data_IF_435970222634
#
_entry.id   IF_435970222634
#
_cell.length_a   1.000
_cell.length_b   1.000
_cell.length_c   1.000
_cell.angle_alpha   90.00
_cell.angle_beta   90.00
_cell.angle_gamma   90.00
#
_symmetry.space_group_name_H-M   'P 1'
#
loop_
_entity.id
_entity.type
_entity.pdbx_description
1 polymer ?
#
# COMPACT_ATOMS: atom_id res chain seq x y z
N UNK A 1 16.71 -14.98 -40.22
CA UNK A 1 15.38 -13.86 -39.89
C UNK A 1 13.85 -14.58 -40.11
N UNK A 2 13.55 -14.86 -38.86
CA UNK A 2 12.20 -15.07 -38.60
C UNK A 2 10.92 -13.89 -38.55
N UNK A 3 10.01 -14.01 -39.24
CA UNK A 3 9.11 -12.71 -39.27
C UNK A 3 8.50 -12.43 -38.09
N UNK A 4 8.74 -11.13 -37.58
CA UNK A 4 7.91 -10.58 -36.46
C UNK A 4 6.75 -10.81 -37.04
N UNK A 5 5.91 -11.56 -36.10
CA UNK A 5 4.28 -11.64 -36.26
C UNK A 5 4.03 -10.23 -35.48
N UNK A 6 3.33 -9.11 -36.05
CA UNK A 6 2.58 -7.86 -35.79
C UNK A 6 1.46 -8.68 -35.33
N UNK A 7 1.59 -9.01 -33.73
CA UNK A 7 0.29 -9.24 -33.06
C UNK A 7 -0.56 -7.65 -32.38
N UNK A 8 -1.60 -7.29 -33.51
CA UNK A 8 -2.37 -6.01 -32.45
C UNK A 8 -2.18 -6.35 -31.12
N UNK A 9 -1.51 -5.59 -30.43
CA UNK A 9 -1.75 -5.19 -29.07
C UNK A 9 -3.19 -4.26 -28.92
N UNK A 10 -4.04 -5.17 -28.57
CA UNK A 10 -5.61 -3.87 -28.14
C UNK A 10 -4.61 -3.11 -26.86
N UNK A 11 -4.90 -2.02 -26.77
CA UNK A 11 -4.49 -1.04 -25.75
C UNK A 11 -5.65 -0.55 -24.98
N UNK A 12 -5.56 -1.65 -23.73
CA UNK A 12 -6.71 -1.07 -22.52
C UNK A 12 -5.89 -0.12 -21.91
N UNK A 13 -6.99 0.71 -21.78
CA UNK A 13 -6.98 1.71 -21.41
C UNK A 13 -7.20 1.77 -19.54
N UNK A 14 -6.10 2.75 -18.71
CA UNK A 14 -6.56 2.32 -16.80
C UNK A 14 -8.15 2.06 -16.27
N UNK A 15 -8.45 2.74 -16.91
CA UNK A 15 -10.30 3.17 -16.12
C UNK A 15 -11.18 1.93 -17.27
N UNK A 16 -11.01 1.74 -17.95
CA UNK A 16 -11.44 0.28 -19.14
C UNK A 16 -10.88 -1.20 -18.84
N UNK A 17 -10.03 -1.09 -17.30
CA UNK A 17 -10.36 -2.86 -17.07
C UNK A 17 -11.60 -3.41 -17.00
N UNK A 18 -12.35 -2.92 -16.62
CA UNK A 18 -13.92 -3.97 -16.09
C UNK A 18 -15.05 -3.48 -17.12
N UNK A 19 -14.06 -2.21 -18.26
CA UNK A 19 -15.46 -2.00 -19.21
C UNK A 19 -16.56 -3.08 -20.01
N UNK A 20 -17.94 -2.65 -19.45
CA UNK A 20 -18.62 -3.33 -19.75
C UNK A 20 -19.33 -4.26 -18.34
N UNK A 21 -18.32 -4.29 -17.55
CA UNK A 21 -18.56 -5.57 -17.05
C UNK A 21 -19.72 -4.83 -15.75
N UNK A 22 -21.19 -6.11 -15.19
CA UNK A 22 -21.91 -5.17 -13.88
C UNK A 22 -21.73 -5.87 -13.08
N UNK A 23 -22.11 -5.25 -11.69
CA UNK A 23 -21.88 -5.81 -10.34
C UNK A 23 -23.09 -4.82 -9.88
N UNK A 24 -23.56 -6.08 -9.11
CA UNK A 24 -24.56 -5.79 -7.44
C UNK A 24 -24.35 -5.61 -6.49
N UNK A 25 -24.01 -4.43 -6.22
CA UNK A 25 -23.88 -4.42 -4.31
C UNK A 25 -24.60 -4.76 -3.39
N UNK A 26 -24.64 -5.25 -2.50
CA UNK A 26 -25.48 -6.14 -1.42
C UNK A 26 -26.95 -4.89 -0.85
N UNK A 27 -26.29 -3.97 -0.37
CA UNK A 27 -26.31 -2.76 0.08
C UNK A 27 -26.28 -1.06 -0.20
N UNK A 28 -26.70 -0.52 0.31
CA UNK A 28 -26.26 0.84 0.26
C UNK A 28 -25.82 1.60 1.62
N UNK A 29 -24.74 1.44 1.83
CA UNK A 29 -24.03 1.96 2.77
C UNK A 29 -22.85 2.49 2.70
N UNK A 30 -21.94 3.44 3.18
CA UNK A 30 -20.57 3.80 2.98
C UNK A 30 -19.56 2.90 2.65
N UNK A 31 -19.83 1.56 2.71
CA UNK A 31 -18.58 0.50 2.07
C UNK A 31 -19.17 0.53 0.89
N UNK A 32 -20.22 0.32 0.21
CA UNK A 32 -20.94 -0.57 -0.82
C UNK A 32 -20.81 0.91 -1.85
N UNK A 33 -20.59 2.23 -1.13
CA UNK A 33 -20.85 3.70 -2.05
C UNK A 33 -19.07 3.89 -2.46
N UNK A 34 -18.29 3.30 -1.50
CA UNK A 34 -16.67 3.71 -1.72
C UNK A 34 -16.57 2.28 -2.39
N UNK A 35 -17.23 0.86 -2.50
CA UNK A 35 -16.44 -0.04 -3.19
C UNK A 35 -17.07 0.54 -5.02
N UNK A 36 -18.48 0.76 -5.09
CA UNK A 36 -18.64 1.20 -6.08
C UNK A 36 -17.71 2.56 -7.49
N UNK A 37 -16.92 3.67 -6.12
CA UNK A 37 -16.15 4.53 -6.61
C UNK A 37 -14.97 3.81 -6.92
N UNK A 38 -14.50 2.49 -6.35
CA UNK A 38 -13.59 1.86 -6.97
C UNK A 38 -13.59 0.69 -8.19
N UNK A 39 -14.66 0.28 -8.54
CA UNK A 39 -15.41 -0.17 -9.20
C UNK A 39 -15.48 0.39 -10.81
N UNK A 40 -15.98 1.63 -10.42
CA UNK A 40 -16.03 2.85 -11.69
C UNK A 40 -14.81 3.23 -12.10
N UNK A 41 -14.07 3.34 -10.97
CA UNK A 41 -12.29 3.63 -11.20
C UNK A 41 -12.14 2.86 -12.41
N UNK A 42 -12.52 1.78 -12.30
CA UNK A 42 -11.69 0.73 -13.14
C UNK A 42 -12.71 0.32 -14.59
N UNK A 43 -13.78 1.20 -14.60
CA UNK A 43 -14.46 0.90 -16.31
C UNK A 43 -16.38 0.13 -15.51
N UNK A 44 -16.56 -0.71 -14.70
CA UNK A 44 -17.50 -0.96 -14.08
C UNK A 44 -18.79 -0.30 -14.18
N UNK A 45 -20.25 -1.21 -14.72
CA UNK A 45 -20.98 -0.60 -14.21
C UNK A 45 -21.49 -1.08 -12.95
N UNK A 46 -22.30 -0.55 -11.60
CA UNK A 46 -22.38 -0.92 -10.65
C UNK A 46 -24.15 -0.25 -9.84
N UNK A 47 -24.69 -1.27 -9.54
CA UNK A 47 -25.99 -1.23 -8.74
C UNK A 47 -25.90 -1.66 -7.49
N UNK A 48 -26.22 -0.52 -6.34
CA UNK A 48 -26.34 -0.76 -5.01
C UNK A 48 -27.82 -1.46 -4.88
N UNK A 49 -27.84 -1.85 -3.59
CA UNK A 49 -29.07 -2.54 -2.96
C UNK A 49 -30.23 -1.60 -2.53
N UNK A 50 -31.26 -2.08 -2.13
CA UNK A 50 -32.40 -1.37 -2.03
C UNK A 50 -31.74 -0.78 -0.16
N UNK A 51 -31.04 -1.73 0.64
CA UNK A 51 -30.99 -1.76 1.74
C UNK A 51 -29.53 -1.36 2.42
N UNK A 52 -30.14 0.19 3.30
CA UNK A 52 -28.96 1.17 3.63
C UNK A 52 -28.83 0.67 5.31
N UNK A 53 -28.47 -1.04 5.26
CA UNK A 53 -27.87 -1.44 6.71
C UNK A 53 -26.26 -1.58 6.67
N UNK A 54 -25.47 -0.62 7.18
CA UNK A 54 -24.13 -0.77 7.43
C UNK A 54 -23.62 -0.41 8.77
N UNK A 55 -22.36 -0.21 9.29
CA UNK A 55 -21.96 0.16 10.13
C UNK A 55 -21.80 1.68 9.85
N UNK A 56 -22.17 2.22 10.74
CA UNK A 56 -21.84 4.08 10.56
C UNK A 56 -19.98 3.97 10.75
N UNK A 57 -19.59 5.07 10.27
CA UNK A 57 -18.42 5.30 10.09
C UNK A 57 -17.43 5.33 11.52
N UNK A 58 -17.97 5.36 12.31
CA UNK A 58 -17.34 5.54 13.88
C UNK A 58 -17.33 4.21 14.45
N UNK A 59 -18.86 3.03 13.66
CA UNK A 59 -18.97 2.14 14.72
C UNK A 59 -17.90 1.15 13.85
N UNK A 60 -17.55 1.24 12.75
CA UNK A 60 -16.35 0.77 12.10
C UNK A 60 -15.45 0.98 12.29
N UNK A 61 -15.20 2.30 12.63
CA UNK A 61 -13.98 2.60 13.11
C UNK A 61 -13.14 2.66 14.38
N UNK A 62 -14.16 2.12 15.78
CA UNK A 62 -14.37 1.13 17.11
C UNK A 62 -14.21 -0.38 16.26
N UNK A 63 -14.67 -0.99 15.39
CA UNK A 63 -14.99 -2.18 15.68
C UNK A 63 -13.16 -2.64 14.99
N UNK A 64 -12.53 -1.73 14.32
CA UNK A 64 -11.31 -2.08 13.76
C UNK A 64 -9.97 -2.11 14.75
N UNK A 65 -10.90 -1.54 16.03
CA UNK A 65 -9.72 -1.22 17.34
C UNK A 65 -9.09 -0.25 17.12
N UNK A 66 -8.49 0.87 16.20
CA UNK A 66 -7.58 1.70 15.91
C UNK A 66 -8.45 3.03 16.70
N UNK A 67 -9.42 3.33 17.55
CA UNK A 67 -9.31 4.23 18.44
C UNK A 67 -8.45 3.82 19.21
N UNK A 68 -8.59 2.78 19.81
CA UNK A 68 -7.41 2.54 20.73
C UNK A 68 -5.76 3.07 20.81
N UNK A 69 -5.50 3.23 19.46
CA UNK A 69 -3.71 3.53 18.99
C UNK A 69 -4.46 4.94 18.31
N UNK A 70 -5.50 5.87 18.51
CA UNK A 70 -5.80 7.05 17.97
C UNK A 70 -6.23 8.02 19.02
N UNK A 71 -5.51 8.81 19.13
CA UNK A 71 -5.43 10.31 20.39
C UNK A 71 -3.83 10.79 21.04
N UNK A 72 -4.30 11.51 21.94
CA UNK A 72 -2.48 11.96 22.69
C UNK A 72 -2.08 11.09 23.11
N UNK A 73 -0.93 11.32 23.49
CA UNK A 73 0.07 10.17 24.37
C UNK A 73 -0.94 9.60 25.75
N UNK A 74 -1.36 8.85 25.88
CA UNK A 74 -2.25 8.24 27.29
C UNK A 74 -3.66 8.52 27.06
N UNK A 75 -4.32 9.41 25.99
CA UNK A 75 -5.34 9.52 26.56
C UNK A 75 -6.18 9.30 24.73
N UNK A 76 -5.79 7.75 24.63
CA UNK A 76 -6.59 7.29 23.40
C UNK A 76 -8.33 7.29 22.94
N UNK A 77 -8.99 6.73 22.28
CA UNK A 77 -10.34 6.98 21.69
C UNK A 77 -10.51 7.49 20.54
N UNK A 78 -9.98 8.62 19.83
CA UNK A 78 -10.63 9.53 18.69
C UNK A 78 -10.97 8.77 18.00
N UNK A 79 -11.54 9.60 17.14
CA UNK A 79 -12.15 8.41 15.74
C UNK A 79 -11.59 9.43 14.30
N UNK A 80 -10.89 8.81 13.65
CA UNK A 80 -10.70 8.93 12.46
C UNK A 80 -11.41 10.18 11.62
N UNK A 81 -11.24 11.36 11.39
CA UNK A 81 -12.21 12.08 10.33
C UNK A 81 -12.73 11.49 9.07
N UNK A 82 -12.08 10.84 8.38
CA UNK A 82 -12.39 10.49 7.31
C UNK A 82 -12.84 8.84 7.12
N UNK A 83 -14.02 8.28 6.55
CA UNK A 83 -14.58 6.71 6.71
C UNK A 83 -13.40 5.33 6.27
N UNK A 84 -12.35 5.86 7.16
CA UNK A 84 -11.02 4.80 6.76
C UNK A 84 -11.34 3.24 6.44
N UNK A 85 -11.71 2.98 7.92
CA UNK A 85 -12.52 1.61 8.25
C UNK A 85 -13.54 1.39 7.58
N UNK A 86 -14.48 2.10 6.99
CA UNK A 86 -15.50 1.71 5.96
C UNK A 86 -14.88 1.64 4.88
N UNK A 87 -13.84 2.42 4.44
CA UNK A 87 -13.35 2.66 2.96
C UNK A 87 -12.44 1.34 2.29
N UNK A 88 -11.82 0.54 3.76
CA UNK A 88 -11.44 -0.79 4.07
C UNK A 88 -12.65 -1.85 3.09
N UNK A 89 -13.75 -1.87 5.01
CA UNK A 89 -14.83 -2.69 4.06
C UNK A 89 -15.11 -3.02 2.93
N UNK A 90 -15.44 -1.54 1.74
CA UNK A 90 -15.42 -1.37 0.69
C UNK A 90 -14.33 -2.09 -0.56
N UNK A 91 -13.61 -1.74 -0.26
CA UNK A 91 -12.14 -2.14 -0.96
C UNK A 91 -12.62 -4.10 -0.64
N UNK A 92 -12.88 -4.87 0.34
CA UNK A 92 -13.30 -5.93 0.47
C UNK A 92 -14.25 -6.30 -0.42
N UNK A 93 -15.53 -5.69 -0.34
CA UNK A 93 -16.43 -5.79 -0.65
C UNK A 93 -16.44 -5.62 -2.69
N UNK A 94 -15.34 -4.41 -2.95
CA UNK A 94 -15.35 -4.50 -4.40
C UNK A 94 -14.51 -6.10 -4.53
N UNK A 95 -13.65 -6.74 -4.03
CA UNK A 95 -12.80 -7.82 -4.42
C UNK A 95 -13.70 -8.89 -4.31
N UNK A 96 -14.98 -9.05 -3.50
CA UNK A 96 -15.80 -9.78 -3.22
C UNK A 96 -16.41 -9.56 -4.57
N UNK A 97 -16.86 -8.58 -5.13
CA UNK A 97 -17.92 -8.73 -6.06
C UNK A 97 -17.22 -9.28 -8.02
N UNK A 98 -15.77 -8.48 -7.42
CA UNK A 98 -14.97 -9.03 -8.87
C UNK A 98 -15.00 -10.75 -8.91
N UNK A 99 -14.43 -11.24 -7.91
CA UNK A 99 -14.52 -12.78 -7.54
C UNK A 99 -15.25 -13.53 -7.65
N UNK A 100 -16.90 -12.84 -7.73
CA UNK A 100 -18.06 -13.37 -7.27
C UNK A 100 -18.02 -14.72 -5.58
N UNK A 101 -17.80 -13.81 -4.66
CA UNK A 101 -17.10 -15.19 -3.56
C UNK A 101 -17.31 -13.82 -2.54
N UNK A 102 -18.17 -14.17 -1.23
CA UNK A 102 -17.34 -14.04 -0.01
C UNK A 102 -16.74 -14.12 -0.03
N UNK A 103 -15.77 -13.18 1.12
CA UNK A 103 -14.23 -13.81 2.44
C UNK A 103 -14.38 -13.48 3.69
N UNK A 104 -13.91 -14.77 4.30
CA UNK A 104 -14.21 -14.68 5.43
C UNK A 104 -13.63 -13.10 6.35
N UNK A 105 -12.48 -12.40 5.63
CA UNK A 105 -11.70 -11.10 5.74
C UNK A 105 -12.83 -10.00 5.90
N UNK A 106 -12.61 -9.08 7.02
CA UNK A 106 -13.53 -7.68 7.02
C UNK A 106 -12.27 -6.86 6.93
N UNK A 107 -12.77 -6.03 6.10
CA UNK A 107 -11.59 -4.70 5.48
C UNK A 107 -10.86 -3.93 6.90
N UNK A 108 -12.26 -3.61 7.35
CA UNK A 108 -11.76 -2.74 9.14
C UNK A 108 -11.10 -4.12 9.48
N UNK A 109 -11.60 -4.91 9.99
CA UNK A 109 -10.48 -6.04 10.77
C UNK A 109 -9.16 -5.84 10.44
N UNK A 110 -8.51 -6.24 9.10
CA UNK A 110 -7.42 -6.13 8.24
C UNK A 110 -6.45 -4.58 8.96
N UNK A 111 -7.25 -3.81 9.12
CA UNK A 111 -6.58 -2.02 8.75
C UNK A 111 -6.10 -2.30 10.73
N UNK A 112 -7.07 -3.09 11.72
CA UNK A 112 -6.53 -3.41 12.76
C UNK A 112 -4.88 -4.21 13.30
N UNK A 113 -5.04 -5.24 12.45
CA UNK A 113 -4.75 -6.85 12.64
C UNK A 113 -3.73 -6.84 13.09
N UNK A 114 -2.30 -6.13 13.45
CA UNK A 114 -1.27 -5.97 13.91
C UNK A 114 -1.67 -5.98 15.37
N UNK A 115 -2.50 -5.10 16.03
CA UNK A 115 -3.03 -5.09 17.32
C UNK A 115 -3.74 -6.26 18.06
N UNK A 116 -4.13 -7.16 17.17
CA UNK A 116 -4.21 -8.37 17.74
C UNK A 116 -3.09 -9.21 18.15
N UNK A 117 -1.91 -9.11 17.93
CA UNK A 117 -0.72 -9.52 18.05
C UNK A 117 0.25 -8.49 18.66
N UNK A 118 -0.07 -7.49 18.90
CA UNK A 118 1.08 -6.72 19.50
C UNK A 118 0.38 -5.07 20.26
N UNK A 119 0.47 -5.16 21.96
CA UNK A 119 0.18 -4.27 22.32
C UNK A 119 0.53 -2.72 21.92
N UNK A 120 0.03 -1.98 21.19
CA UNK A 120 -0.02 -0.81 20.47
C UNK A 120 -0.39 0.42 21.28
N UNK A 121 -0.05 1.43 21.32
CA UNK A 121 -0.86 2.63 21.88
C UNK A 121 -1.02 4.02 21.91
N UNK A 122 -1.65 4.68 21.62
CA UNK A 122 -1.54 6.25 20.93
C UNK A 122 -0.98 7.08 21.54
N UNK A 123 -0.12 7.53 20.55
CA UNK A 123 1.14 8.05 20.82
C UNK A 123 0.74 9.51 20.70
N UNK A 124 -0.17 10.32 20.10
CA UNK A 124 -0.03 11.63 19.56
C UNK A 124 0.48 12.06 18.36
N UNK A 125 1.70 12.53 18.72
CA UNK A 125 2.56 13.01 17.70
C UNK A 125 3.89 12.04 17.39
N UNK A 126 3.65 10.43 17.90
CA UNK A 126 4.16 9.52 17.87
C UNK A 126 3.59 8.49 16.94
N UNK A 127 4.00 7.83 16.08
CA UNK A 127 3.03 7.04 15.62
C UNK A 127 2.93 5.48 16.63
N UNK A 128 2.38 4.73 16.13
CA UNK A 128 1.78 3.54 17.61
C UNK A 128 2.82 2.46 17.49
N UNK A 129 3.17 2.30 16.45
CA UNK A 129 4.66 1.34 16.80
C UNK A 129 6.21 2.16 16.97
N UNK A 130 6.13 3.71 17.38
CA UNK A 130 7.10 4.35 17.60
C UNK A 130 8.55 4.77 17.14
N UNK A 131 8.06 4.35 15.89
CA UNK A 131 9.26 4.69 14.78
C UNK A 131 9.06 5.90 13.72
N UNK A 132 7.97 6.62 14.03
CA UNK A 132 7.57 7.76 13.07
C UNK A 132 7.34 8.93 14.12
N UNK A 133 7.61 10.56 13.51
CA UNK A 133 7.34 11.31 14.72
C UNK A 133 6.72 12.51 13.88
N UNK A 134 5.70 13.53 14.42
CA UNK A 134 5.55 15.02 13.47
C UNK A 134 6.47 15.80 14.41
N UNK A 135 7.66 16.38 13.59
CA UNK A 135 8.34 17.23 14.02
C UNK A 135 7.76 18.57 13.54
N UNK A 136 7.81 19.56 13.67
CA UNK A 136 7.56 21.04 13.76
C UNK A 136 8.91 21.30 13.16
N UNK A 137 8.43 22.22 12.04
CA UNK A 137 10.04 22.82 10.94
C UNK A 137 9.39 24.64 10.98
N UNK A 138 10.01 25.29 10.31
CA UNK A 138 9.85 26.92 10.55
C UNK A 138 9.08 26.94 9.69
N UNK A 139 8.13 26.24 8.80
CA UNK A 139 7.13 26.81 8.14
C UNK A 139 5.95 25.42 7.66
N UNK A 140 5.60 24.59 8.90
CA UNK A 140 4.62 23.40 8.71
C UNK A 140 5.59 21.93 9.58
N UNK A 141 4.37 20.90 9.84
CA UNK A 141 5.15 19.69 10.01
C UNK A 141 5.48 18.29 9.10
N UNK A 142 6.64 17.78 9.60
CA UNK A 142 6.90 16.80 8.82
C UNK A 142 6.62 15.54 9.25
N UNK A 143 6.52 14.42 9.28
CA UNK A 143 7.07 12.70 9.38
C UNK A 143 8.19 12.37 9.31
N UNK A 144 8.97 12.31 10.05
CA UNK A 144 10.45 11.56 9.89
C UNK A 144 10.22 10.41 10.68
N UNK A 145 10.26 9.07 9.62
CA UNK A 145 10.04 7.83 9.58
C UNK A 145 11.92 6.94 9.88
N UNK A 146 11.90 6.40 11.31
CA UNK A 146 12.86 5.61 11.63
C UNK A 146 12.59 4.13 11.80
N UNK A 147 12.02 3.52 10.95
CA UNK A 147 11.31 2.27 10.37
C UNK A 147 12.60 1.46 10.54
N UNK A 148 13.93 1.79 10.07
CA UNK A 148 14.77 0.56 10.22
C UNK A 148 16.18 1.09 10.67
N UNK A 149 16.68 0.26 11.77
CA UNK A 149 18.08 0.65 12.64
C UNK A 149 19.47 1.65 11.68
N UNK A 150 19.44 1.32 10.26
CA UNK A 150 20.38 1.80 9.72
C UNK A 150 19.84 3.73 9.84
N UNK A 151 18.33 4.21 9.57
CA UNK A 151 17.93 5.34 9.49
C UNK A 151 19.21 6.15 10.47
N UNK A 152 18.82 6.12 11.73
CA UNK A 152 19.90 6.95 12.34
C UNK A 152 20.58 7.00 12.15
N UNK A 153 21.66 6.29 10.93
CA UNK A 153 23.02 6.45 10.62
C UNK A 153 23.17 7.38 9.56
N UNK A 154 21.68 7.89 8.87
CA UNK A 154 21.51 9.02 7.86
C UNK A 154 21.61 10.61 8.29
N UNK A 155 21.05 10.41 9.99
CA UNK A 155 20.53 11.73 10.22
C UNK A 155 22.07 12.91 10.54
N UNK A 156 23.14 12.16 10.67
CA UNK A 156 24.46 13.94 10.43
C UNK A 156 24.27 14.00 8.95
N UNK A 157 24.10 13.32 8.43
CA UNK A 157 23.94 13.75 6.43
C UNK A 157 22.87 13.97 6.43
N UNK A 158 22.16 13.90 6.88
CA UNK A 158 20.12 14.72 6.91
C UNK A 158 20.26 16.26 7.59
N UNK A 159 20.91 16.60 8.67
CA UNK A 159 20.74 17.37 9.42
C UNK A 159 22.00 18.04 9.38
N UNK A 160 23.30 17.83 8.71
CA UNK A 160 24.26 18.59 8.52
C UNK A 160 24.56 18.92 9.70
N UNK A 161 25.28 18.48 10.54
CA UNK A 161 25.44 18.43 11.82
C UNK A 161 26.15 16.94 12.45
N UNK A 162 26.97 16.92 13.58
CA UNK A 162 27.61 15.39 14.32
C UNK A 162 26.53 15.82 15.77
N UNK A 163 26.84 14.72 15.85
CA UNK A 163 26.37 13.87 17.53
C UNK A 163 24.62 14.39 17.37
N UNK A 164 23.90 13.76 16.70
CA UNK A 164 22.55 13.16 15.92
C UNK A 164 22.07 12.18 16.65
N UNK A 165 21.46 11.78 17.98
CA UNK A 165 21.44 10.04 18.93
C UNK A 165 20.52 10.07 19.04
N UNK A 166 19.42 10.68 19.45
CA UNK A 166 18.39 11.38 19.91
C UNK A 166 17.19 12.16 19.10
N UNK A 167 16.48 11.44 19.46
CA UNK A 167 14.84 12.50 19.11
C UNK A 167 14.96 13.87 19.55
N UNK A 168 15.26 14.87 20.70
CA UNK A 168 15.43 15.69 21.27
C UNK A 168 16.41 16.67 20.45
N UNK A 169 17.94 15.91 20.22
CA UNK A 169 18.57 16.37 18.83
C UNK A 169 18.31 16.20 17.68
N UNK A 170 17.29 15.86 17.49
CA UNK A 170 16.63 15.71 16.14
C UNK A 170 15.60 17.18 16.17
N UNK A 171 14.88 17.07 17.12
CA UNK A 171 14.02 17.82 17.35
C UNK A 171 14.36 19.72 17.37
N UNK A 172 15.06 19.85 18.27
CA UNK A 172 16.19 20.72 18.34
C UNK A 172 16.75 21.28 16.98
N UNK A 173 17.24 20.29 15.65
CA UNK A 173 18.15 20.99 14.65
C UNK A 173 16.77 21.14 13.75
N UNK A 174 15.70 20.31 13.77
CA UNK A 174 14.54 20.43 12.46
C UNK A 174 13.86 21.55 12.58
N UNK A 175 13.20 22.49 13.77
CA UNK A 175 12.51 23.23 14.31
C UNK A 175 12.82 24.83 13.79
N UNK A 176 14.16 24.77 13.53
CA UNK A 176 14.66 25.90 12.82
C UNK A 176 14.49 25.90 10.92
N UNK A 177 14.29 25.15 10.79
CA UNK A 177 14.72 24.52 9.17
C UNK A 177 13.20 25.08 8.80
N UNK A 178 13.29 24.64 7.32
CA UNK A 178 12.37 25.10 5.96
C UNK A 178 12.13 23.39 5.59
N UNK A 179 10.73 23.20 5.95
CA UNK A 179 10.54 22.23 5.52
C UNK A 179 10.73 21.57 3.98
N UNK A 180 11.23 22.42 3.05
CA UNK A 180 11.17 22.22 1.65
C UNK A 180 12.63 21.60 1.29
N UNK A 181 14.00 22.16 2.28
CA UNK A 181 15.18 21.78 2.35
C UNK A 181 15.51 20.37 3.55
N UNK A 182 14.58 20.32 4.02
CA UNK A 182 14.85 19.12 4.80
C UNK A 182 14.41 17.92 4.15
N UNK A 183 12.76 17.84 3.06
CA UNK A 183 12.53 17.15 2.04
C UNK A 183 13.26 16.86 1.15
N UNK A 184 13.94 17.72 0.38
CA UNK A 184 15.01 17.64 -0.49
C UNK A 184 16.15 16.68 -0.45
N UNK A 185 16.71 17.00 1.06
CA UNK A 185 18.12 16.27 1.30
C UNK A 185 17.49 14.70 2.08
N UNK A 186 16.51 14.41 2.66
CA UNK A 186 15.63 13.10 2.82
C UNK A 186 15.89 12.35 1.61
N UNK A 187 14.91 13.30 0.70
CA UNK A 187 15.19 12.43 -0.60
C UNK A 187 16.34 11.59 -1.31
N UNK A 188 17.30 12.65 -1.20
CA UNK A 188 18.81 12.48 -1.65
C UNK A 188 19.53 10.87 -0.98
N UNK A 189 19.53 11.17 0.15
CA UNK A 189 20.30 9.76 1.26
C UNK A 189 18.84 8.87 1.38
N UNK A 190 17.99 8.68 0.96
CA UNK A 190 16.62 7.29 0.77
C UNK A 190 16.39 7.29 2.12
N UNK A 191 16.06 8.44 3.04
CA UNK A 191 15.39 8.74 4.36
C UNK A 191 13.93 9.16 4.11
N UNK A 192 13.29 8.54 5.18
CA UNK A 192 11.81 8.38 4.75
C UNK A 192 11.16 9.68 5.54
N UNK A 193 10.96 10.83 4.49
CA UNK A 193 10.64 12.33 4.88
C UNK A 193 9.27 12.49 4.55
N UNK A 194 8.37 12.84 5.23
CA UNK A 194 6.67 13.45 4.43
C UNK A 194 6.69 14.47 4.87
N UNK A 195 5.91 15.39 4.24
CA UNK A 195 5.02 16.61 4.58
C UNK A 195 4.17 16.57 5.29
N UNK A 196 3.34 17.30 6.31
CA UNK A 196 2.48 17.13 6.57
C UNK A 196 1.59 18.27 5.78
N UNK A 197 0.76 17.69 4.81
CA UNK A 197 -0.28 18.26 3.93
C UNK A 197 -2.00 18.40 4.04
N UNK A 198 -2.62 19.36 3.57
CA UNK A 198 -4.12 18.43 3.31
C UNK A 198 -4.45 18.04 2.68
N UNK A 199 -5.14 16.99 2.79
CA UNK A 199 -5.86 16.27 1.64
C UNK A 199 -6.07 16.46 0.16
N UNK A 200 -5.49 16.04 -0.79
CA UNK A 200 -6.00 16.38 -2.06
C UNK A 200 -6.16 14.96 -3.15
N UNK A 201 -7.11 14.97 -3.98
CA UNK A 201 -7.66 14.25 -4.61
C UNK A 201 -6.24 12.91 -5.81
N UNK A 202 -6.16 11.89 -5.38
CA UNK A 202 -5.20 11.22 -6.03
C UNK A 202 -5.96 9.89 -6.81
N UNK A 203 -5.26 9.42 -8.34
CA UNK A 203 -5.82 8.18 -8.34
C UNK A 203 -5.51 6.91 -7.34
N UNK A 204 -5.94 5.31 -7.08
CA UNK A 204 -5.42 4.52 -6.13
C UNK A 204 -5.00 3.39 -7.14
N UNK A 205 -4.41 3.82 -8.22
CA UNK A 205 -3.76 2.94 -9.15
C UNK A 205 -3.54 3.56 -10.36
N UNK A 206 -1.89 3.42 -10.92
CA UNK A 206 -2.40 3.98 -12.20
C UNK A 206 -1.29 2.31 -13.33
N UNK A 207 -1.84 2.07 -13.96
CA UNK A 207 -1.68 1.07 -15.20
C UNK A 207 -1.00 1.61 -16.54
N UNK A 208 0.05 0.83 -17.03
CA UNK A 208 0.25 1.55 -18.02
C UNK A 208 0.99 -0.13 -18.85
N UNK A 209 1.27 0.17 -20.13
CA UNK A 209 1.89 -1.06 -20.69
C UNK A 209 0.70 -2.41 -20.64
N UNK A 210 -0.30 -1.75 -21.08
CA UNK A 210 -1.27 -2.85 -20.64
C UNK A 210 -1.97 -3.55 -22.00
N UNK A 211 -2.02 -5.02 -21.91
CA UNK A 211 -1.43 -5.78 -22.58
C UNK A 211 -2.93 -6.32 -22.70
N UNK A 212 -4.30 -6.45 -23.64
CA UNK A 212 -5.33 -7.74 -23.50
C UNK A 212 -5.09 -8.91 -24.09
N UNK A 213 -4.36 -9.74 -23.34
CA UNK A 213 -4.22 -11.36 -23.21
C UNK A 213 -4.90 -12.02 -22.61
N UNK A 214 -6.11 -13.33 -23.31
CA UNK A 214 -6.63 -13.58 -22.40
C UNK A 214 -6.11 -14.68 -21.38
N UNK A 215 -5.79 -14.11 -20.22
CA UNK A 215 -5.45 -14.74 -19.20
C UNK A 215 -5.85 -16.67 -19.03
N UNK A 216 -4.41 -17.43 -18.94
CA UNK A 216 -4.92 -18.40 -19.00
C UNK A 216 -6.28 -18.53 -18.05
N UNK A 217 -7.74 -19.37 -18.51
CA UNK A 217 -8.60 -19.15 -17.77
C UNK A 217 -8.50 -19.97 -16.56
N UNK A 218 -7.81 -20.77 -15.95
CA UNK A 218 -7.53 -21.67 -14.74
C UNK A 218 -8.07 -20.73 -13.48
N UNK A 219 -8.70 -21.43 -12.64
CA UNK A 219 -9.23 -20.79 -11.59
C UNK A 219 -7.91 -20.63 -10.37
N UNK A 220 -6.91 -21.16 -10.91
CA UNK A 220 -5.59 -20.86 -10.06
C UNK A 220 -4.69 -20.13 -10.56
N UNK A 221 -3.56 -19.23 -9.99
CA UNK A 221 -2.85 -18.70 -11.31
C UNK A 221 -1.35 -18.70 -10.14
N UNK A 222 0.02 -18.33 -10.12
CA UNK A 222 0.83 -18.44 -9.91
C UNK A 222 1.05 -16.87 -9.56
N UNK A 223 1.65 -16.57 -8.41
CA UNK A 223 1.67 -15.34 -7.67
C UNK A 223 3.68 -14.98 -7.29
N UNK A 224 4.30 -14.37 -7.35
CA UNK A 224 5.48 -14.53 -7.04
C UNK A 224 5.80 -13.01 -6.60
N UNK A 225 5.82 -13.76 -5.16
CA UNK A 225 6.20 -12.01 -3.78
C UNK A 225 7.45 -11.94 -3.89
N UNK A 226 7.41 -10.99 -4.14
CA UNK A 226 8.91 -10.07 -3.61
C UNK A 226 8.74 -8.79 -2.48
N UNK A 227 7.77 -8.82 -2.46
CA UNK A 227 6.89 -7.63 -1.22
C UNK A 227 7.70 -8.23 0.25
N UNK A 228 7.63 -7.01 0.75
CA UNK A 228 7.94 -7.24 2.40
C UNK A 228 7.19 -6.24 3.36
N UNK A 229 6.89 -6.43 4.74
CA UNK A 229 6.36 -5.42 5.96
C UNK A 229 4.83 -5.78 5.69
N UNK A 230 4.14 -4.63 5.20
CA UNK A 230 2.60 -5.66 5.35
C UNK A 230 1.73 -5.10 3.96
N UNK A 231 1.70 -4.16 3.41
CA UNK A 231 1.50 -3.66 1.91
C UNK A 231 1.14 -5.02 0.99
N UNK A 232 2.12 -5.23 0.46
CA UNK A 232 1.87 -6.27 -0.23
C UNK A 232 2.12 -7.38 -0.02
N UNK A 233 2.50 -8.15 1.57
CA UNK A 233 2.12 -9.41 2.04
C UNK A 233 0.73 -9.38 2.53
N UNK A 234 -0.35 -8.43 2.59
CA UNK A 234 -1.85 -8.47 2.24
C UNK A 234 -2.21 -8.61 1.19
N UNK A 235 -1.75 -8.26 0.30
CA UNK A 235 -1.96 -8.26 -1.26
C UNK A 235 -2.23 -9.80 -1.29
N UNK A 236 -0.88 -10.44 -1.46
CA UNK A 236 -0.45 -11.42 -1.65
C UNK A 236 -1.24 -12.76 -0.87
N UNK A 237 -1.59 -12.15 0.62
CA UNK A 237 -2.71 -12.64 1.39
C UNK A 237 -3.89 -12.73 0.74
N UNK A 238 -4.65 -12.36 0.55
CA UNK A 238 -5.86 -11.90 -0.05
C UNK A 238 -5.81 -12.62 -1.45
N UNK A 239 -5.18 -12.08 -2.31
CA UNK A 239 -4.77 -13.15 -3.86
C UNK A 239 -4.81 -14.79 -2.82
N UNK A 240 -4.25 -15.44 -2.65
CA UNK A 240 -3.90 -16.52 -2.19
C UNK A 240 -5.09 -16.92 -1.39
N UNK A 241 -6.32 -16.49 -0.61
CA UNK A 241 -7.73 -16.39 -0.33
C UNK A 241 -8.36 -16.37 -1.46
N UNK A 242 -8.07 -16.26 -2.92
CA UNK A 242 -8.85 -15.95 -4.04
C UNK A 242 -8.23 -17.16 -4.94
N UNK A 243 -8.10 -17.85 -4.50
CA UNK A 243 -7.18 -19.40 -5.42
C UNK A 243 -5.55 -19.28 -5.96
N UNK A 244 -4.88 -18.12 -5.83
CA UNK A 244 -3.99 -18.12 -6.12
C UNK A 244 -2.57 -19.08 -5.35
N UNK A 245 -1.48 -19.55 -5.99
CA UNK A 245 -0.37 -20.31 -5.55
C UNK A 245 0.40 -18.93 -5.42
N UNK A 246 0.71 -18.84 -4.18
CA UNK A 246 1.67 -17.89 -3.75
C UNK A 246 3.14 -18.70 -3.32
N UNK A 247 3.69 -17.79 -3.96
CA UNK A 247 5.61 -18.67 -3.68
C UNK A 247 6.00 -17.01 -3.34
N UNK A 248 6.66 -16.63 -2.11
CA UNK A 248 7.16 -15.58 -1.19
C UNK A 248 8.56 -16.03 -1.45
N UNK A 249 9.28 -15.04 -1.80
CA UNK A 249 10.80 -15.44 -2.04
C UNK A 249 11.65 -14.07 -1.03
N UNK A 250 12.41 -14.52 -0.28
CA UNK A 250 13.40 -14.14 0.75
C UNK A 250 14.86 -14.22 0.72
N UNK A 251 14.90 -12.97 0.80
CA UNK A 251 16.92 -12.68 0.99
C UNK A 251 16.76 -13.65 1.80
N UNK A 252 18.09 -14.48 2.13
CA UNK A 252 18.60 -15.32 3.41
C UNK A 252 19.38 -14.41 4.24
N UNK A 253 19.78 -13.39 3.96
CA UNK A 253 20.72 -12.25 4.49
C UNK A 253 19.96 -10.88 5.31
N UNK A 254 18.44 -10.54 4.17
CA UNK A 254 17.76 -9.75 4.66
C UNK A 254 16.25 -10.17 4.37
N UNK A 255 16.06 -10.80 5.52
CA UNK A 255 14.11 -11.02 5.64
C UNK A 255 14.02 -10.69 5.91
N UNK A 256 12.47 -10.61 5.87
CA UNK A 256 11.52 -9.59 6.01
C UNK A 256 11.28 -8.63 7.32
N UNK A 257 11.10 -7.13 7.41
CA UNK A 257 11.10 -6.85 8.73
C UNK A 257 9.96 -6.68 9.33
N UNK A 258 8.94 -7.28 8.86
CA UNK A 258 8.26 -7.87 9.64
C UNK A 258 8.33 -8.67 10.33
N UNK A 259 9.30 -9.81 10.30
CA UNK A 259 10.04 -10.60 11.16
C UNK A 259 10.58 -10.28 12.49
N UNK A 260 11.02 -8.72 12.38
CA UNK A 260 11.46 -8.30 13.48
C UNK A 260 10.29 -7.59 14.18
N UNK A 261 9.08 -7.76 14.06
CA UNK A 261 8.11 -7.19 14.91
C UNK A 261 7.18 -8.51 15.65
N UNK A 262 6.24 -8.64 15.54
CA UNK A 262 5.66 -9.57 16.23
C UNK A 262 5.31 -10.88 15.14
N UNK A 263 5.82 -11.95 15.66
CA UNK A 263 5.99 -13.14 14.84
C UNK A 263 4.38 -13.40 14.51
N UNK A 264 3.59 -13.73 15.48
CA UNK A 264 1.83 -13.53 14.36
C UNK A 264 1.89 -12.75 13.79
N UNK A 265 2.27 -11.58 13.78
CA UNK A 265 1.58 -10.73 12.96
C UNK A 265 2.36 -11.38 11.27
N UNK A 266 3.55 -11.69 11.12
CA UNK A 266 4.07 -11.93 10.44
C UNK A 266 3.41 -13.12 9.56
N UNK A 267 3.47 -14.38 10.55
CA UNK A 267 2.67 -15.72 10.19
C UNK A 267 1.22 -15.11 9.77
N UNK A 268 0.45 -14.59 10.80
CA UNK A 268 -0.95 -14.06 10.01
C UNK A 268 -1.23 -13.76 8.43
N UNK A 269 -0.29 -12.49 8.29
CA UNK A 269 0.48 -12.07 6.80
C UNK A 269 0.47 -13.14 5.87
N UNK A 270 1.19 -14.01 6.38
CA UNK A 270 1.86 -14.70 5.33
C UNK A 270 1.11 -16.77 5.57
N UNK A 271 0.09 -16.53 5.95
CA UNK A 271 -0.46 -17.97 6.19
C UNK A 271 -0.66 -18.37 4.42
N UNK A 272 -0.95 -19.93 4.24
CA UNK A 272 -1.04 -20.23 3.42
C UNK A 272 -0.07 -19.87 2.47
N UNK A 273 1.04 -19.21 2.08
CA UNK A 273 1.99 -19.31 1.30
C UNK A 273 3.24 -20.29 1.43
N UNK A 274 3.53 -20.40 0.06
CA UNK A 274 5.11 -21.02 0.44
C UNK A 274 5.93 -20.28 0.21
N UNK A 275 6.79 -20.49 0.84
CA UNK A 275 8.59 -19.45 0.93
C UNK A 275 9.37 -20.00 0.36
N UNK A 276 10.25 -19.35 -0.28
CA UNK A 276 11.37 -19.77 -1.22
C UNK A 276 12.63 -18.67 -0.12
N UNK A 277 13.91 -19.26 -0.21
CA UNK A 277 14.97 -18.29 -0.05
C UNK A 277 15.69 -18.09 -0.95
N UNK A 278 16.34 -16.97 -1.48
CA UNK A 278 16.80 -16.94 -2.46
C UNK A 278 18.08 -15.82 -2.06
N UNK A 279 19.33 -16.33 -2.49
CA UNK A 279 20.41 -15.46 -2.62
C UNK A 279 20.73 -14.72 -3.92
N UNK A 280 20.04 -13.21 -4.05
CA UNK A 280 20.07 -12.30 -4.97
C UNK A 280 21.16 -11.77 -5.17
N UNK A 281 22.68 -12.09 -4.49
CA UNK A 281 24.02 -11.62 -4.53
C UNK A 281 24.50 -12.55 -5.33
N UNK A 282 24.23 -13.65 -5.70
CA UNK A 282 24.63 -14.80 -6.89
C UNK A 282 24.24 -14.23 -8.09
N UNK A 283 24.47 -15.02 -9.08
CA UNK A 283 24.49 -15.07 -10.75
C UNK A 283 22.84 -16.31 -10.54
N UNK A 284 23.60 -17.48 -9.81
CA UNK A 284 22.36 -18.41 -9.58
C UNK A 284 20.87 -18.19 -9.18
N UNK A 285 20.61 -17.09 -8.00
CA UNK A 285 19.81 -17.15 -7.11
C UNK A 285 19.23 -15.83 -8.29
N UNK A 286 19.68 -14.93 -8.98
CA UNK A 286 19.01 -13.74 -10.12
C UNK A 286 18.24 -14.79 -11.09
N UNK A 287 19.18 -15.59 -11.41
CA UNK A 287 18.33 -16.59 -12.73
C UNK A 287 17.19 -17.22 -12.27
N UNK A 288 17.83 -18.08 -11.78
CA UNK A 288 16.18 -18.81 -10.57
C UNK A 288 14.80 -17.63 -10.17
N UNK A 289 15.51 -16.44 -9.80
CA UNK A 289 14.65 -15.65 -10.02
C UNK A 289 13.95 -15.37 -11.23
N UNK A 290 14.71 -14.77 -12.26
CA UNK A 290 14.28 -14.72 -13.38
C UNK A 290 13.29 -15.94 -14.09
N UNK A 291 13.69 -17.09 -13.55
CA UNK A 291 12.56 -17.95 -14.11
C UNK A 291 11.68 -18.14 -13.63
N UNK A 292 11.51 -18.17 -12.32
CA UNK A 292 10.33 -17.94 -11.58
C UNK A 292 9.52 -17.00 -11.68
N UNK A 293 9.97 -15.45 -11.86
CA UNK A 293 9.05 -14.40 -12.49
C UNK A 293 8.36 -15.08 -14.08
N UNK A 294 9.02 -15.44 -15.29
CA UNK A 294 8.31 -15.53 -16.31
C UNK A 294 7.88 -17.09 -16.70
N UNK A 295 7.47 -17.35 -15.32
CA UNK A 295 6.21 -18.36 -14.77
C UNK A 295 5.01 -18.34 -14.63
N UNK A 296 5.43 -17.05 -13.79
CA UNK A 296 4.13 -16.13 -12.89
C UNK A 296 2.89 -15.78 -13.94
N UNK A 297 2.11 -15.60 -13.35
CA UNK A 297 0.81 -14.46 -13.93
C UNK A 297 0.82 -13.71 -13.49
N UNK A 298 1.39 -13.20 -11.82
CA UNK A 298 1.11 -12.32 -11.09
C UNK A 298 2.61 -11.91 -10.41
N UNK A 299 3.80 -10.60 -10.57
CA UNK A 299 4.65 -10.41 -9.87
C UNK A 299 4.34 -9.40 -8.83
N UNK A 300 4.29 -9.38 -7.27
CA UNK A 300 3.98 -8.58 -6.83
C UNK A 300 5.45 -7.99 -6.12
N UNK A 301 6.06 -6.72 -5.74
CA UNK A 301 6.91 -6.13 -5.59
C UNK A 301 6.53 -4.85 -4.25
N UNK A 302 7.51 -4.23 -3.70
CA UNK A 302 7.20 -3.21 -3.01
C UNK A 302 8.76 -2.15 -2.75
N UNK A 303 9.73 -3.06 -3.41
CA UNK A 303 10.89 -2.22 -3.85
C UNK A 303 11.79 -1.10 -4.97
N UNK A 304 11.94 -0.21 -4.74
CA UNK A 304 12.24 1.27 -5.52
C UNK A 304 13.05 0.15 -6.62
N UNK A 305 12.28 0.96 -8.00
CA UNK A 305 13.05 0.13 -9.20
C UNK A 305 14.48 0.20 -9.46
N UNK A 306 14.87 1.26 -8.78
CA UNK A 306 16.19 1.24 -8.88
C UNK A 306 17.16 -0.05 -8.24
N UNK A 307 16.38 -0.80 -6.96
CA UNK A 307 16.91 -1.53 -6.17
C UNK A 307 16.95 -2.69 -6.92
N UNK A 308 15.66 -3.23 -7.99
CA UNK A 308 14.91 -4.54 -8.69
C UNK A 308 16.41 -4.36 -10.01
N UNK A 309 16.43 -3.25 -10.80
CA UNK A 309 17.03 -3.04 -12.16
C UNK A 309 18.99 -3.53 -11.47
N UNK A 310 19.22 -3.45 -9.88
CA UNK A 310 20.89 -3.52 -9.41
C UNK A 310 20.31 -5.09 -9.36
N UNK A 311 19.53 -5.77 -9.27
CA UNK A 311 19.60 -7.23 -9.35
C UNK A 311 19.20 -7.87 -10.58
N UNK A 312 19.11 -7.35 -11.77
CA UNK A 312 19.26 -7.46 -13.30
C UNK A 312 17.49 -7.61 -13.82
N UNK A 313 16.34 -7.08 -12.60
CA UNK A 313 15.29 -7.76 -12.79
C UNK A 313 14.71 -5.95 -12.93
N UNK A 314 14.29 -5.96 -14.92
CA UNK A 314 13.22 -4.94 -15.18
C UNK A 314 12.21 -5.16 -15.90
N UNK A 315 11.16 -4.83 -14.59
CA UNK A 315 9.82 -5.19 -14.53
C UNK A 315 9.51 -4.87 -15.98
N UNK A 316 10.29 -3.22 -16.66
CA UNK A 316 9.20 -2.46 -17.87
C UNK A 316 9.45 -3.64 -19.39
N UNK A 317 10.67 -4.05 -19.26
CA UNK A 317 11.36 -5.10 -19.81
C UNK A 317 10.64 -6.34 -19.90
N UNK A 318 10.26 -6.88 -18.70
CA UNK A 318 9.81 -8.05 -18.70
C UNK A 318 8.12 -8.05 -19.40
N UNK A 319 7.27 -7.58 -18.63
CA UNK A 319 5.92 -7.09 -19.27
C UNK A 319 5.79 -7.00 -20.38
N UNK A 320 6.44 -6.51 -21.29
CA UNK A 320 6.78 -6.54 -22.38
C UNK A 320 6.64 -7.44 -23.47
N UNK A 321 7.89 -8.32 -22.94
CA UNK A 321 8.18 -9.59 -23.18
C UNK A 321 7.30 -11.04 -23.13
N UNK A 322 6.41 -10.77 -22.01
CA UNK A 322 5.26 -11.76 -21.47
C UNK A 322 4.09 -10.87 -21.18
N UNK A 323 3.23 -10.48 -22.44
CA UNK A 323 2.30 -9.51 -22.28
C UNK A 323 0.92 -9.78 -21.57
N UNK A 324 0.57 -11.45 -20.92
CA UNK A 324 -0.15 -11.64 -19.70
C UNK A 324 0.34 -11.55 -18.27
N UNK A 325 1.59 -11.31 -18.63
CA UNK A 325 2.61 -10.56 -16.93
C UNK A 325 1.79 -9.66 -16.88
N UNK A 326 0.96 -9.91 -14.97
CA UNK A 326 0.40 -8.67 -14.67
C UNK A 326 1.98 -7.85 -13.25
N UNK A 327 2.24 -7.19 -13.61
CA UNK A 327 3.46 -6.50 -12.56
C UNK A 327 2.76 -5.45 -11.69
N UNK A 328 2.62 -5.80 -10.42
CA UNK A 328 2.37 -5.05 -9.37
C UNK A 328 3.22 -4.23 -8.00
N UNK A 329 3.59 -3.41 -8.54
CA UNK A 329 4.27 -2.37 -7.55
C UNK A 329 3.73 -1.38 -6.62
N UNK A 330 3.99 -1.91 -5.34
CA UNK A 330 3.32 -1.19 -4.42
C UNK A 330 4.08 -0.36 -3.18
N UNK A 331 4.52 0.97 -3.72
CA UNK A 331 5.61 1.89 -3.04
C UNK A 331 4.92 2.97 -2.57
N UNK A 332 6.02 3.83 -1.59
CA UNK A 332 5.12 5.24 -1.13
C UNK A 332 4.50 6.13 -1.81
N UNK A 333 4.97 6.51 -2.73
CA UNK A 333 4.63 7.29 -4.18
C UNK A 333 4.65 7.19 -5.85
N UNK A 334 4.84 5.60 -5.81
CA UNK A 334 4.22 5.39 -7.31
C UNK A 334 5.84 5.01 -7.99
N UNK A 335 5.50 4.54 -8.99
CA UNK A 335 6.83 4.77 -9.69
C UNK A 335 7.39 5.21 -11.06
N UNK A 336 6.40 6.78 -11.06
CA UNK A 336 6.54 7.75 -11.88
C UNK A 336 7.98 8.52 -11.06
N UNK A 337 8.46 9.34 -11.68
CA UNK A 337 10.00 10.22 -11.31
C UNK A 337 9.14 11.63 -11.09
N UNK A 338 9.47 12.23 -10.62
CA UNK A 338 10.74 12.10 -9.19
C UNK A 338 10.58 11.47 -8.10
N UNK A 339 9.42 10.99 -7.94
CA UNK A 339 9.02 9.93 -6.42
C UNK A 339 8.79 8.58 -6.34
N UNK A 340 9.32 8.37 -7.34
CA UNK A 340 10.00 6.46 -7.74
C UNK A 340 10.70 5.78 -7.16
N UNK A 341 11.39 6.77 -6.20
CA UNK A 341 12.96 6.47 -5.75
C UNK A 341 12.78 6.80 -3.97
N UNK A 342 11.48 7.83 -4.26
CA UNK A 342 11.21 8.19 -2.63
C UNK A 342 11.06 7.34 -1.55
N UNK A 343 12.03 7.07 -0.47
CA UNK A 343 11.39 5.92 0.76
C UNK A 343 9.99 6.25 1.58
N UNK A 344 8.91 5.21 1.71
CA UNK A 344 8.01 5.66 3.00
C UNK A 344 7.24 4.80 3.19
N UNK A 345 7.19 4.38 4.19
CA UNK A 345 6.17 3.04 5.07
C UNK A 345 4.77 3.68 5.43
N UNK A 346 3.81 2.75 5.76
CA UNK A 346 2.21 3.25 5.77
C UNK A 346 2.00 4.83 6.33
N UNK A 347 3.04 5.04 8.19
CA UNK A 347 2.26 5.81 9.19
C UNK A 347 2.79 7.57 8.13
N UNK A 348 4.07 7.62 7.86
CA UNK A 348 4.32 9.09 6.89
C UNK A 348 4.37 9.10 5.46
N UNK A 349 3.41 7.90 4.83
CA UNK A 349 2.96 8.07 3.79
C UNK A 349 1.21 8.65 4.12
N UNK A 350 0.78 7.75 5.39
CA UNK A 350 -0.62 8.40 5.57
C UNK A 350 -0.80 10.26 5.81
N UNK A 351 0.82 10.49 6.41
CA UNK A 351 0.58 11.78 6.85
C UNK A 351 1.10 12.98 5.31
N UNK A 352 1.55 12.38 4.47
CA UNK A 352 2.27 12.79 3.20
C UNK A 352 0.57 12.57 2.44
N UNK A 353 -0.49 11.89 2.69
CA UNK A 353 -1.98 11.61 2.58
C UNK A 353 -2.55 12.88 3.08
N UNK A 354 -2.12 13.10 3.78
CA UNK A 354 -2.95 14.73 4.99
C UNK A 354 -3.76 13.77 5.85
N UNK A 355 -3.92 12.98 6.94
CA UNK A 355 -4.38 12.38 7.74
C UNK A 355 -4.04 13.60 8.50
N UNK A 356 -2.58 13.47 9.30
CA UNK A 356 -2.37 14.16 10.40
C UNK A 356 -3.01 15.54 10.41
N UNK A 357 -3.51 16.48 8.97
CA UNK A 357 -4.03 17.76 8.73
C UNK A 357 -5.38 17.31 9.11
N UNK A 358 -5.66 16.26 9.01
CA UNK A 358 -7.40 15.76 8.82
C UNK A 358 -7.43 16.07 10.80
N UNK A 359 -6.67 15.41 11.16
CA UNK A 359 -6.66 15.05 12.94
C UNK A 359 -6.37 16.32 13.08
N UNK A 360 -5.22 17.48 13.38
CA UNK A 360 -5.63 18.66 13.56
C UNK A 360 -6.91 19.77 13.57
N UNK A 361 -7.08 19.31 11.92
CA UNK A 361 -8.80 20.28 11.75
C UNK A 361 -10.14 19.69 12.85
N UNK A 362 -9.86 18.86 12.84
CA UNK A 362 -10.76 17.98 13.54
C UNK A 362 -10.31 18.32 15.29
N UNK A 363 -9.93 18.18 15.69
CA UNK A 363 -9.24 18.62 17.19
C UNK A 363 -7.74 18.89 17.83
N UNK A 364 -7.80 19.91 16.72
CA UNK A 364 -6.79 20.97 16.93
C UNK A 364 -5.58 20.60 16.87
N UNK A 365 -5.18 19.60 16.92
CA UNK A 365 -3.38 19.17 16.94
C UNK A 365 -2.90 18.26 15.82
N UNK A 366 -2.07 18.18 15.09
CA UNK A 366 -1.76 17.26 13.88
C UNK A 366 -0.90 15.79 15.25
N UNK A 367 -1.96 14.97 14.59
CA UNK A 367 -1.97 13.16 15.40
C UNK A 367 -1.29 12.68 14.29
N UNK A 368 -0.72 11.58 14.40
CA UNK A 368 -1.21 9.79 14.20
C UNK A 368 -2.50 9.62 14.06
N UNK A 369 -2.66 9.02 13.25
CA UNK A 369 -4.20 7.92 13.23
C UNK A 369 -3.78 6.88 12.93
N UNK A 370 -4.29 6.04 13.63
CA UNK A 370 -3.98 4.37 13.49
C UNK A 370 -2.84 3.66 13.54
N UNK A 371 -2.45 2.60 12.59
CA UNK A 371 -1.49 2.01 12.65
C UNK A 371 -0.94 2.11 11.03
N UNK A 372 -0.10 2.85 11.07
CA UNK A 372 0.76 2.58 9.53
C UNK A 372 -0.98 2.41 8.25
N UNK A 373 -1.98 3.11 8.48
CA UNK A 373 -2.73 2.53 7.92
C UNK A 373 -2.88 2.96 6.14
N UNK A 374 -1.87 3.57 5.88
CA UNK A 374 -1.51 3.58 4.07
C UNK A 374 -0.93 2.20 3.77
N UNK A 375 -0.64 1.07 4.62
CA UNK A 375 0.33 -0.04 4.31
C UNK A 375 -1.58 -1.19 4.27
N UNK A 376 -2.30 -1.68 5.00
CA UNK A 376 -3.35 -2.56 4.88
C UNK A 376 -4.24 -1.91 3.94
N UNK A 377 -4.54 -0.32 3.98
CA UNK A 377 -5.59 0.13 2.57
C UNK A 377 -4.92 -0.38 1.24
N UNK A 378 -3.78 -0.42 1.06
CA UNK A 378 -3.02 -0.42 -0.36
C UNK A 378 -2.92 -1.62 -0.53
N UNK A 379 -2.79 -3.02 0.40
CA UNK A 379 -2.59 -4.29 0.34
C UNK A 379 -3.71 -4.57 -0.54
N UNK A 380 -5.59 -3.99 0.15
CA UNK A 380 -6.51 -4.40 0.02
C UNK A 380 -6.45 -3.96 -1.58
N UNK A 381 -6.45 -2.60 -1.77
CA UNK A 381 -5.98 -1.88 -3.49
C UNK A 381 -5.69 -2.44 -4.06
N UNK A 382 -4.42 -3.26 -3.91
CA UNK A 382 -3.45 -3.65 -4.77
C UNK A 382 -3.97 -5.06 -5.03
N UNK A 383 -4.83 -5.91 -4.21
CA UNK A 383 -5.30 -6.77 -4.87
C UNK A 383 -6.27 -7.06 -5.19
N UNK A 384 -7.31 -6.03 -5.47
CA UNK A 384 -8.35 -5.41 -6.26
C UNK A 384 -8.01 -5.25 -7.72
N UNK A 385 -6.94 -4.59 -7.65
CA UNK A 385 -5.82 -4.46 -9.12
C UNK A 385 -5.67 -5.39 -9.59
N UNK A 386 -5.05 -6.35 -9.26
CA UNK A 386 -4.81 -7.58 -10.26
C UNK A 386 -5.78 -8.44 -9.95
N UNK A 387 -6.64 -8.72 -9.42
CA UNK A 387 -8.21 -8.88 -9.75
C UNK A 387 -9.20 -8.47 -10.68
N UNK A 388 -9.15 -7.74 -10.87
CA UNK A 388 -9.91 -7.07 -11.64
C UNK A 388 -8.92 -6.88 -13.35
N UNK A 389 -7.45 -6.78 -13.27
CA UNK A 389 -6.85 -6.96 -14.61
C UNK A 389 -7.46 -8.80 -14.75
N UNK A 390 -6.80 -9.39 -14.10
CA UNK A 390 -7.38 -11.14 -14.06
C UNK A 390 -8.71 -10.84 -14.79
N UNK A 391 -9.77 -10.84 -14.13
CA UNK A 391 -10.81 -10.43 -14.72
C UNK A 391 -10.98 -9.99 -16.16
N UNK A 392 -10.39 -9.23 -16.73
CA UNK A 392 -10.31 -8.60 -17.83
C UNK A 392 -9.60 -8.87 -19.54
N UNK A 393 -8.55 -10.34 -18.35
CA UNK A 393 -7.44 -11.01 -19.30
C UNK A 393 -6.76 -9.68 -20.03
N UNK A 394 -5.94 -9.46 -18.66
CA UNK A 394 -4.97 -8.02 -19.05
C UNK A 394 -3.81 -8.44 -18.45
N UNK A 395 -2.20 -7.99 -18.64
CA UNK A 395 -1.35 -8.09 -17.93
C UNK A 395 -0.89 -6.72 -18.17
N UNK A 396 0.46 -6.14 -17.24
CA UNK A 396 0.66 -4.96 -17.59
C UNK A 396 1.75 -4.39 -16.39
N UNK A 397 1.86 -3.69 -16.30
CA UNK A 397 2.69 -2.84 -15.42
C UNK A 397 1.47 -1.82 -14.28
N UNK A 398 1.40 -2.41 -13.28
CA UNK A 398 0.36 -1.82 -12.11
C UNK A 398 1.17 -1.02 -11.07
N UNK A 399 1.00 0.17 -10.59
CA UNK A 399 1.49 1.17 -9.51
C UNK A 399 0.36 1.60 -8.49
N UNK A 400 0.30 1.04 -7.49
CA UNK A 400 -0.28 1.21 -6.36
C UNK A 400 0.18 2.16 -5.16
N UNK A 401 0.48 3.56 -4.96
CA UNK A 401 0.91 4.02 -4.06
C UNK A 401 0.40 4.59 -2.94
N UNK A 402 1.24 4.26 -1.65
CA UNK A 402 0.77 3.97 -0.48
C UNK A 402 -0.01 5.71 -0.14
N UNK A 403 0.77 6.17 -0.43
CA UNK A 403 0.58 7.79 -0.22
C UNK A 403 -0.84 8.37 -1.32
N UNK A 404 -1.40 7.69 -2.24
CA UNK A 404 -1.97 8.04 -3.29
C UNK A 404 -3.67 6.94 -3.08
N UNK A 405 -3.52 5.69 -2.44
CA UNK A 405 -4.53 5.03 -2.38
C UNK A 405 -5.32 5.46 -0.45
N UNK A 406 -4.08 6.26 0.24
CA UNK A 406 -4.49 6.89 1.12
C UNK A 406 -5.50 7.94 1.52
N UNK A 407 -4.73 8.94 0.37
CA UNK A 407 -5.22 9.99 0.00
C UNK A 407 -6.97 10.27 -1.13
N UNK A 408 -6.74 9.32 -1.73
CA UNK A 408 -8.25 8.70 -2.20
C UNK A 408 -9.02 7.96 -1.50
N UNK A 409 -9.07 7.36 -0.67
CA UNK A 409 -9.79 6.93 0.67
C UNK A 409 -10.15 7.61 1.22
N UNK A 410 -9.46 8.60 1.96
CA UNK A 410 -9.84 10.15 2.61
C UNK A 410 -11.00 11.08 1.60
N UNK A 411 -10.26 11.06 0.42
CA UNK A 411 -11.25 12.19 -0.52
C UNK A 411 -12.26 11.38 -0.85
N UNK A 412 -12.70 10.07 -1.40
CA UNK A 412 -13.68 9.48 -1.99
C UNK A 412 -14.14 8.89 -0.70
N UNK A 413 -13.75 8.65 0.50
CA UNK A 413 -14.47 8.07 1.84
C UNK A 413 -15.54 9.54 2.22
N UNK A 414 -14.90 10.77 1.96
CA UNK A 414 -15.63 11.57 2.85
C UNK A 414 -16.74 11.92 1.69
N UNK A 415 -16.71 11.64 0.19
CA UNK A 415 -18.09 12.35 -0.53
C UNK A 415 -18.81 10.94 -0.91
N UNK A 416 -18.92 10.13 0.09
CA UNK A 416 -19.40 9.07 0.12
C UNK A 416 -20.32 8.60 1.39
N UNK A 417 -19.87 9.53 2.36
CA UNK A 417 -20.83 9.62 3.45
C UNK A 417 -21.99 10.49 3.65
#
# INVERSE_FOLDING_TARGET
MLPLVNVATDHILPGQLLAGARFDLPRDDVAARYARVLLSALGAEVQLGAQARGLSPSQAWRDSGLDAVTGPSGEAGLECPAPLASCADGAMLAIEAVQARTLPWQGRRLLGMRRCSHPLRAGGRVSANGSCRLLATADGDIALNLARPEDWQLLPAWLECEGVDSWSAVTSRVVTRRRAELLERARWIGLAVAPSVAPSAHPWVHATQLTAEPAKASARFKVIDLSALWAGPLCSFLLAGCGAEVLRVEHPQRPDGARLGPAAFFDSLNAGKATCALDLATREGRDTLLTLITEADVVIEGSRPRALRQLGVDAEALVRQHPGLCWLSITGYGRGAPEADWVAFGDDAAVAAGLSELMRARYGEALFCGDALADPLTGMHAALAVLAARRAGCGGLFSVPLRDVTAHAITAGLNVL
#
